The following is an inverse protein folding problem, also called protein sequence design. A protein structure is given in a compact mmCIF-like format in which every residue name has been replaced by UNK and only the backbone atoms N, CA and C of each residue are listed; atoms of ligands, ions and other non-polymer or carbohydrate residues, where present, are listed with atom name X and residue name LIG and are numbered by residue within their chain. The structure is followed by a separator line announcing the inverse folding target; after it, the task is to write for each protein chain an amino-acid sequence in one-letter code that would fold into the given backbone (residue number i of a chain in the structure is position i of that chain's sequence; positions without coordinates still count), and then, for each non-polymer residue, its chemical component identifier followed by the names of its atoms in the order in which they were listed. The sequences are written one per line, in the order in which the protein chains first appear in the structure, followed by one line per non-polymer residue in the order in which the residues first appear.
data_IF_573883153225
#
_entry.id   IF_573883153225
#
_cell.length_a   1.000
_cell.length_b   1.000
_cell.length_c   1.000
_cell.angle_alpha   90.00
_cell.angle_beta   90.00
_cell.angle_gamma   90.00
#
_symmetry.space_group_name_H-M   'P 1'
#
loop_
_entity.id
_entity.type
_entity.pdbx_description
1 polymer ?
#
# COMPACT_ATOMS: atom_id res chain seq x y z
N UNK A 1 1.27 4.55 14.24
CA UNK A 1 1.03 3.44 13.46
C UNK A 1 -0.35 2.53 13.98
N UNK A 2 -0.90 2.36 12.91
CA UNK A 2 -2.32 1.48 13.55
C UNK A 2 -2.08 0.28 12.91
N UNK A 3 -2.49 -0.89 14.17
CA UNK A 3 -2.61 -2.31 13.83
C UNK A 3 -3.86 -2.69 13.83
N UNK A 4 -3.87 -3.50 12.52
CA UNK A 4 -5.38 -4.14 11.85
C UNK A 4 -4.84 -5.35 11.51
N UNK A 5 -5.55 -6.38 12.11
CA UNK A 5 -5.61 -7.94 11.28
C UNK A 5 -6.42 -7.77 9.98
N UNK A 6 -6.53 -8.51 9.16
CA UNK A 6 -7.26 -8.14 7.84
C UNK A 6 -7.40 -9.97 7.63
N UNK A 7 -8.19 -10.53 6.90
CA UNK A 7 -8.56 -11.83 6.32
C UNK A 7 -8.37 -11.47 4.63
N UNK A 8 -8.08 -12.70 4.15
CA UNK A 8 -8.11 -12.46 2.79
C UNK A 8 -9.26 -12.40 2.18
N UNK A 9 -9.34 -11.51 0.80
CA UNK A 9 -10.48 -10.48 0.48
C UNK A 9 -11.29 -9.32 1.59
N UNK A 10 -10.33 -9.44 2.47
CA UNK A 10 -10.97 -8.04 3.37
C UNK A 10 -9.92 -6.43 3.10
N UNK A 11 -10.52 -5.57 2.77
CA UNK A 11 -9.85 -4.20 2.50
C UNK A 11 -10.07 -3.16 3.31
N UNK A 12 -8.78 -2.45 3.52
CA UNK A 12 -8.56 -1.34 4.47
C UNK A 12 -8.82 0.16 3.60
N UNK A 13 -9.24 1.21 3.86
CA UNK A 13 -9.52 1.98 3.01
C UNK A 13 -8.97 3.80 4.06
N UNK A 14 -7.80 4.02 3.11
CA UNK A 14 -6.75 4.74 3.68
C UNK A 14 -7.50 6.44 2.35
N UNK A 15 -8.37 7.24 3.73
CA UNK A 15 -8.77 8.25 3.39
C UNK A 15 -9.79 8.30 2.35
N UNK A 16 -10.19 8.85 1.54
CA UNK A 16 -11.48 8.52 0.40
C UNK A 16 -11.33 7.59 -0.79
N UNK A 17 -9.46 7.56 -1.61
CA UNK A 17 -9.30 6.90 -2.54
C UNK A 17 -8.32 5.95 -2.67
N UNK A 18 -7.95 5.89 -1.37
CA UNK A 18 -7.03 4.76 -1.42
C UNK A 18 -7.37 3.26 -0.45
N UNK A 19 -7.56 2.43 -1.51
CA UNK A 19 -7.58 1.17 -1.12
C UNK A 19 -7.01 -0.12 -0.80
N UNK A 20 -6.57 -0.28 0.04
CA UNK A 20 -5.71 -1.71 0.14
C UNK A 20 -6.44 -2.77 0.69
N UNK A 21 -6.15 -4.04 -0.63
CA UNK A 21 -6.68 -5.12 -0.38
C UNK A 21 -5.82 -6.49 -0.43
N UNK A 22 -6.54 -7.27 0.99
CA UNK A 22 -5.26 -8.52 1.14
C UNK A 22 -5.71 -9.60 0.10
N UNK A 23 -5.11 -9.80 -1.23
CA UNK A 23 -5.62 -11.03 -2.27
C UNK A 23 -5.47 -12.24 -1.94
N UNK A 24 -4.44 -12.39 -1.15
CA UNK A 24 -4.29 -13.72 -0.42
C UNK A 24 -2.95 -14.03 0.53
N UNK A 25 -3.01 -15.28 1.03
CA UNK A 25 -1.46 -15.24 1.70
C UNK A 25 -0.92 -16.50 0.99
N UNK A 26 0.46 -17.08 0.94
CA UNK A 26 1.12 -18.21 0.64
C UNK A 26 1.88 -18.28 1.69
N UNK A 27 1.69 -18.94 2.48
CA UNK A 27 2.80 -19.43 3.43
C UNK A 27 2.86 -17.87 3.88
N UNK A 28 4.38 -17.18 4.34
CA UNK A 28 4.74 -15.82 4.67
C UNK A 28 4.72 -14.96 3.74
N UNK A 29 4.21 -15.17 2.25
CA UNK A 29 4.14 -14.18 1.43
C UNK A 29 2.53 -13.61 1.52
N UNK A 30 2.56 -12.46 1.57
CA UNK A 30 1.11 -12.01 1.36
C UNK A 30 0.90 -10.93 0.07
N UNK A 31 -0.61 -11.86 -0.72
CA UNK A 31 -0.44 -10.89 -1.98
C UNK A 31 -1.36 -9.30 -1.68
N UNK A 32 -1.06 -8.45 -1.78
CA UNK A 32 -1.45 -7.31 -1.54
C UNK A 32 -2.00 -5.94 -2.81
N UNK A 33 -3.17 -6.33 -2.93
CA UNK A 33 -3.58 -5.01 -4.19
C UNK A 33 -3.81 -3.65 -3.52
N UNK A 34 -3.15 -2.45 -4.00
CA UNK A 34 -3.20 -1.18 -3.48
C UNK A 34 -4.12 -0.41 -5.03
N UNK A 35 -5.09 0.16 -4.49
CA UNK A 35 -5.75 1.42 -5.80
C UNK A 35 -5.53 2.82 -4.74
N UNK A 36 -4.88 3.36 -5.84
CA UNK A 36 -4.82 4.84 -5.12
C UNK A 36 -4.73 5.56 -6.27
N UNK A 37 -5.10 6.91 -6.54
CA UNK A 37 -5.27 7.81 -7.74
C UNK A 37 -3.75 8.31 -8.01
N UNK A 38 -3.79 8.52 -9.04
CA UNK A 38 -2.37 8.74 -9.89
C UNK A 38 -1.63 9.96 -9.50
N UNK A 39 -2.07 10.76 -8.37
CA UNK A 39 -1.52 11.92 -7.24
C UNK A 39 -0.89 11.01 -6.54
N UNK A 40 -0.48 9.87 -6.56
CA UNK A 40 -0.66 8.97 -4.93
C UNK A 40 0.55 7.84 -5.63
N UNK A 41 2.15 8.29 -5.04
CA UNK A 41 3.06 7.09 -5.76
C UNK A 41 3.19 6.23 -5.05
N UNK A 42 2.80 4.95 -5.22
CA UNK A 42 3.29 3.83 -4.85
C UNK A 42 4.41 3.02 -5.17
N UNK A 43 5.41 3.01 -4.43
CA UNK A 43 6.56 2.17 -4.48
C UNK A 43 6.92 0.96 -3.34
N UNK A 44 8.13 0.41 -4.21
CA UNK A 44 7.93 -0.67 -2.86
C UNK A 44 9.05 -0.03 -2.27
N UNK A 45 8.81 -0.17 -0.99
CA UNK A 45 10.13 0.15 0.60
C UNK A 45 11.24 0.09 -0.17
N UNK A 46 11.83 -1.39 -0.83
CA UNK A 46 13.53 -1.17 -1.73
C UNK A 46 13.97 -0.16 -2.74
N UNK A 47 12.30 0.06 -3.40
CA UNK A 47 13.03 0.98 -4.40
C UNK A 47 13.05 2.51 -3.77
N UNK A 48 12.57 2.91 -2.97
CA UNK A 48 12.63 4.58 -2.28
C UNK A 48 13.57 4.93 -2.29
N UNK A 49 15.10 4.28 -2.39
CA UNK A 49 16.67 5.28 -2.10
C UNK A 49 16.43 6.06 -2.88
N UNK A 50 15.72 6.03 -4.47
CA UNK A 50 16.36 6.55 -5.55
C UNK A 50 14.97 8.20 -5.90
N UNK A 51 14.14 7.87 -5.64
CA UNK A 51 13.12 8.64 -6.18
C UNK A 51 12.22 9.75 -5.43
N UNK A 52 12.44 9.91 -4.11
CA UNK A 52 12.08 11.40 -3.07
C UNK A 52 12.22 11.68 -2.22
N UNK A 53 13.13 12.55 -3.11
CA UNK A 53 13.10 13.70 -2.61
C UNK A 53 11.86 14.52 -3.14
N UNK A 54 10.88 14.94 -2.28
CA UNK A 54 10.01 15.93 -2.52
C UNK A 54 10.76 17.35 -2.71
N UNK A 55 10.94 17.79 -4.18
CA UNK A 55 11.66 19.12 -4.32
C UNK A 55 10.89 20.10 -3.33
N UNK A 56 11.14 20.64 -2.27
CA UNK A 56 10.25 21.10 -1.56
C UNK A 56 10.64 22.62 -1.54
N UNK A 57 10.13 23.44 -2.69
CA UNK A 57 9.77 24.50 -3.07
C UNK A 57 9.56 25.74 -1.80
#
# INVERSE_FOLDING_TARGET
MLILTRRIDESLIIDDDTVVTVLGVKGNQVRIGIKAPDDVNIVREELLSRETQPEKE
#
